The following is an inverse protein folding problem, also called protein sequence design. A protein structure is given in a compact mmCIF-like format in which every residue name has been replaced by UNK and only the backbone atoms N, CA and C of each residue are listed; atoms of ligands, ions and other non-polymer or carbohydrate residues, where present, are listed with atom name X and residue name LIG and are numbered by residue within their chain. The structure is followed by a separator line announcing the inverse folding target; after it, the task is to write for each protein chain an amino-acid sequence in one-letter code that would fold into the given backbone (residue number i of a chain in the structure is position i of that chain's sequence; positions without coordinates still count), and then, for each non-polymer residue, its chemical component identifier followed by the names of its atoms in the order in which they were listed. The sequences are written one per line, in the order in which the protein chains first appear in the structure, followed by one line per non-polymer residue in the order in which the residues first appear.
data_IF_759276269437
#
_entry.id   IF_759276269437
#
_cell.length_a   1.000
_cell.length_b   1.000
_cell.length_c   1.000
_cell.angle_alpha   90.00
_cell.angle_beta   90.00
_cell.angle_gamma   90.00
#
_symmetry.space_group_name_H-M   'P 1'
#
loop_
_entity.id
_entity.type
_entity.pdbx_description
1 polymer ?
#
# COMPACT_ATOMS: atom_id res chain seq x y z
N UNK A 1 3.38 19.23 -6.34
CA UNK A 1 4.48 18.49 -5.43
C UNK A 1 3.79 17.10 -5.46
N UNK A 2 4.54 15.75 -6.35
CA UNK A 2 3.81 14.82 -5.96
C UNK A 2 4.79 13.94 -4.36
N UNK A 3 3.97 14.55 -3.48
CA UNK A 3 4.41 13.56 -2.10
C UNK A 3 4.10 12.52 -1.36
N UNK A 4 5.33 11.91 -1.19
CA UNK A 4 5.01 10.09 -0.67
C UNK A 4 4.16 10.28 0.51
N UNK A 5 3.00 10.10 0.85
CA UNK A 5 1.94 10.08 1.78
C UNK A 5 2.87 9.54 3.22
N UNK A 6 2.39 9.93 4.10
CA UNK A 6 2.90 9.61 5.44
C UNK A 6 1.61 8.53 6.08
N UNK A 7 2.26 7.74 6.44
CA UNK A 7 1.93 6.19 6.85
C UNK A 7 1.21 6.85 8.34
N UNK A 8 -0.26 6.51 8.49
CA UNK A 8 -1.15 6.63 9.16
C UNK A 8 -1.72 5.81 10.32
N UNK A 9 -1.43 5.07 11.80
CA UNK A 9 -1.51 4.02 11.99
C UNK A 9 -3.08 4.54 12.60
N UNK A 10 -4.19 3.19 12.08
CA UNK A 10 -5.12 3.02 12.55
C UNK A 10 -5.75 1.81 13.43
N UNK A 11 -7.03 1.78 14.11
CA UNK A 11 -7.47 1.18 15.01
C UNK A 11 -7.17 -0.34 14.87
N UNK A 12 -6.76 -1.37 15.21
CA UNK A 12 -6.51 -2.41 15.35
C UNK A 12 -5.14 -3.19 14.32
N UNK A 13 -4.24 -1.76 14.13
CA UNK A 13 -3.34 -2.09 13.54
C UNK A 13 -3.49 -2.21 12.40
N UNK A 14 -4.21 -1.51 11.61
CA UNK A 14 -4.40 -0.92 10.46
C UNK A 14 -3.63 0.37 9.97
N UNK A 15 -2.85 0.80 8.97
CA UNK A 15 -2.68 1.60 8.40
C UNK A 15 -2.80 2.30 7.29
N UNK A 16 -3.41 4.07 7.41
CA UNK A 16 -3.65 3.88 5.92
C UNK A 16 -2.84 4.83 5.69
N UNK A 17 -2.43 4.99 4.11
CA UNK A 17 -0.96 5.26 3.25
C UNK A 17 -1.31 5.92 2.01
N UNK A 18 -2.02 7.21 2.06
CA UNK A 18 -2.65 7.55 0.94
C UNK A 18 -4.15 7.23 0.50
N UNK A 19 -4.40 6.37 -0.55
CA UNK A 19 -5.43 5.61 -0.63
C UNK A 19 -4.99 4.43 -0.45
N UNK A 20 -4.16 4.02 0.09
CA UNK A 20 -4.05 2.46 0.39
C UNK A 20 -3.90 2.14 1.58
N UNK A 21 -4.89 1.11 1.89
CA UNK A 21 -4.79 0.41 3.26
C UNK A 21 -4.59 -0.61 3.68
N UNK A 22 -3.26 -0.82 4.68
CA UNK A 22 -2.84 -1.50 5.19
C UNK A 22 -3.66 -2.56 6.43
N UNK A 23 -4.21 -3.72 5.88
CA UNK A 23 -4.62 -4.54 7.38
C UNK A 23 -4.33 -5.59 7.67
N UNK A 24 -3.83 -5.97 9.03
CA UNK A 24 -3.68 -6.91 9.39
C UNK A 24 -4.73 -8.22 9.19
N UNK A 25 -4.06 -9.22 8.60
CA UNK A 25 -4.98 -10.39 8.59
C UNK A 25 -4.89 -11.53 9.14
N UNK A 26 -5.77 -11.59 9.94
CA UNK A 26 -5.77 -12.87 11.16
C UNK A 26 -5.36 -14.34 10.58
N UNK A 27 -4.44 -14.98 11.67
CA UNK A 27 -3.79 -16.12 11.49
C UNK A 27 -5.13 -17.20 11.46
N UNK A 28 -4.83 -18.23 10.16
CA UNK A 28 -5.79 -19.27 9.93
C UNK A 28 -5.12 -20.23 10.47
N UNK A 29 -6.00 -21.63 10.93
CA UNK A 29 -5.27 -23.02 10.95
C UNK A 29 -4.14 -23.30 9.89
N UNK A 30 -4.35 -23.28 8.50
CA UNK A 30 -3.48 -23.23 7.71
C UNK A 30 -2.13 -22.29 7.83
N UNK A 31 -2.13 -20.97 8.24
CA UNK A 31 -1.25 -20.14 7.77
C UNK A 31 -0.83 -19.31 9.61
N UNK A 32 -0.05 -19.79 10.48
CA UNK A 32 -0.07 -19.08 11.93
C UNK A 32 0.79 -17.88 11.86
N UNK A 33 1.17 -17.72 10.71
CA UNK A 33 2.07 -16.03 10.57
C UNK A 33 0.70 -15.14 10.44
N UNK A 34 0.67 -13.67 10.96
CA UNK A 34 0.22 -12.62 10.93
C UNK A 34 0.60 -11.82 9.46
N UNK A 35 -0.07 -11.92 8.64
CA UNK A 35 0.01 -11.36 7.27
C UNK A 35 -0.71 -9.78 7.07
N UNK A 36 -0.07 -8.96 6.44
CA UNK A 36 -0.71 -7.51 6.14
C UNK A 36 -0.68 -8.11 4.51
N UNK A 37 -2.38 -7.36 4.51
CA UNK A 37 -2.95 -7.20 3.08
C UNK A 37 -2.82 -5.33 2.94
N UNK A 38 -2.84 -5.82 1.48
CA UNK A 38 -2.61 -4.19 0.87
C UNK A 38 -3.79 -4.29 0.17
N UNK A 39 -4.54 -3.33 -0.21
CA UNK A 39 -5.86 -2.90 -0.88
C UNK A 39 -5.99 -1.42 -0.51
N UNK A 40 -6.81 -0.78 -2.18
CA UNK A 40 -7.24 0.24 -1.75
C UNK A 40 -8.90 0.38 -1.93
N UNK A 41 -9.68 -0.42 -1.28
CA UNK A 41 -11.02 -0.57 -1.00
C UNK A 41 -11.76 -1.09 -2.65
N UNK A 42 -11.08 -1.10 -3.72
CA UNK A 42 -11.74 -1.69 -4.76
C UNK A 42 -10.48 -2.91 -5.62
N UNK A 43 -9.34 -2.87 -4.98
CA UNK A 43 -8.51 -4.10 -5.52
C UNK A 43 -7.47 -4.19 -4.54
N UNK A 44 -7.25 -6.13 -3.83
CA UNK A 44 -6.39 -5.96 -3.60
C UNK A 44 -5.42 -6.42 -3.86
N UNK A 45 -3.89 -5.76 -3.60
CA UNK A 45 -2.65 -5.72 -3.88
C UNK A 45 -1.85 -7.48 -3.70
N UNK A 46 -2.12 -7.68 -2.59
CA UNK A 46 -1.20 -8.90 -1.98
C UNK A 46 -1.89 -8.56 -0.92
N UNK A 47 -0.71 -9.86 -0.30
CA UNK A 47 -0.10 -10.21 1.32
C UNK A 47 1.01 -10.69 1.49
N UNK A 48 1.12 -9.74 2.59
CA UNK A 48 2.62 -9.85 3.21
C UNK A 48 3.15 -10.43 4.55
N UNK A 49 4.06 -11.10 4.48
CA UNK A 49 4.57 -12.11 5.55
C UNK A 49 4.90 -10.84 6.95
N UNK A 50 5.15 -9.33 6.59
CA UNK A 50 5.54 -8.52 7.48
C UNK A 50 4.73 -6.95 7.19
N UNK A 51 4.79 -6.18 8.23
CA UNK A 51 4.26 -4.72 8.40
C UNK A 51 4.90 -3.54 7.72
N UNK A 52 6.60 -4.18 7.34
CA UNK A 52 7.36 -3.04 7.02
C UNK A 52 7.47 -3.84 5.23
N UNK A 53 7.46 -5.06 4.96
CA UNK A 53 7.49 -5.36 3.46
C UNK A 53 5.67 -4.58 2.43
N UNK A 54 4.67 -4.96 4.00
CA UNK A 54 3.77 -3.66 3.07
C UNK A 54 3.43 -2.34 2.86
N UNK A 55 4.12 -1.97 3.74
CA UNK A 55 4.34 -0.40 4.08
C UNK A 55 5.40 -0.32 2.88
N UNK A 56 6.75 -0.75 2.53
CA UNK A 56 7.90 -0.73 1.13
C UNK A 56 6.64 -0.96 -0.07
N UNK A 57 6.15 -1.99 -0.39
CA UNK A 57 5.16 -2.07 -1.60
C UNK A 57 4.65 -0.64 -1.70
N UNK A 58 3.71 -0.41 -0.89
CA UNK A 58 3.16 1.15 -0.79
C UNK A 58 3.89 2.07 -1.25
N UNK A 59 5.20 2.17 -0.51
CA UNK A 59 6.02 3.85 -1.07
C UNK A 59 6.25 3.54 -2.66
N UNK A 60 6.79 1.92 -3.03
CA UNK A 60 6.74 1.60 -4.12
C UNK A 60 5.72 1.94 -5.41
N UNK A 61 4.77 1.68 -5.19
CA UNK A 61 3.44 1.76 -5.84
C UNK A 61 3.19 3.32 -6.40
N UNK A 62 3.53 3.99 -5.03
CA UNK A 62 3.36 5.66 -4.93
C UNK A 62 4.46 6.30 -5.53
N UNK A 63 5.42 5.31 -5.79
CA UNK A 63 6.82 5.83 -6.87
C UNK A 63 6.18 5.90 -8.22
N UNK A 64 5.86 4.91 -8.75
CA UNK A 64 5.47 4.39 -10.00
C UNK A 64 4.25 5.27 -10.28
N UNK A 65 3.58 4.88 -9.82
CA UNK A 65 2.10 6.40 -10.07
C UNK A 65 2.49 7.79 -9.94
N UNK A 66 3.15 8.09 -9.55
CA UNK A 66 4.03 9.53 -9.86
C UNK A 66 4.80 9.31 -10.93
N UNK A 67 5.64 8.12 -10.93
CA UNK A 67 6.28 8.56 -12.24
C UNK A 67 5.43 7.97 -13.75
N UNK A 68 4.42 7.99 -13.61
CA UNK A 68 3.25 6.96 -14.88
C UNK A 68 2.76 9.00 -15.02
N UNK A 69 2.43 9.39 -14.13
CA UNK A 69 1.74 10.59 -14.27
C UNK A 69 2.21 11.92 -14.59
N UNK A 70 3.94 11.41 -14.75
CA UNK A 70 4.63 12.63 -15.58
C UNK A 70 4.68 12.45 -17.05
N UNK A 71 4.32 11.06 -17.46
CA UNK A 71 4.22 10.47 -19.12
C UNK A 71 3.12 11.48 -19.78
N UNK A 72 1.47 11.85 -18.57
CA UNK A 72 0.74 12.47 -19.63
C UNK A 72 0.97 13.86 -20.10
N UNK A 73 1.64 14.80 -19.04
CA UNK A 73 2.13 16.06 -19.62
C UNK A 73 2.93 16.23 -20.51
N UNK A 74 3.83 14.95 -20.86
CA UNK A 74 4.76 15.01 -22.08
C UNK A 74 4.13 14.83 -23.90
N UNK A 75 3.22 15.14 -23.73
CA UNK A 75 1.97 15.15 -25.07
C UNK A 75 1.78 16.94 -25.10
N UNK A 76 2.26 17.67 -24.93
CA UNK A 76 2.07 19.26 -25.27
C UNK A 76 3.53 19.39 -26.63
N UNK A 77 2.58 18.95 -27.88
CA UNK A 77 3.31 19.49 -28.90
C UNK A 77 2.31 21.10 -29.50
#
# INVERSE_FOLDING_TARGET
MNRIPIPVELNKGRIKFGKLLIRPVRQNITCPLTRYQVEDGAYCYGKFDSRNQALMYCRQLHRIKIHERIKEDAAQI
#
